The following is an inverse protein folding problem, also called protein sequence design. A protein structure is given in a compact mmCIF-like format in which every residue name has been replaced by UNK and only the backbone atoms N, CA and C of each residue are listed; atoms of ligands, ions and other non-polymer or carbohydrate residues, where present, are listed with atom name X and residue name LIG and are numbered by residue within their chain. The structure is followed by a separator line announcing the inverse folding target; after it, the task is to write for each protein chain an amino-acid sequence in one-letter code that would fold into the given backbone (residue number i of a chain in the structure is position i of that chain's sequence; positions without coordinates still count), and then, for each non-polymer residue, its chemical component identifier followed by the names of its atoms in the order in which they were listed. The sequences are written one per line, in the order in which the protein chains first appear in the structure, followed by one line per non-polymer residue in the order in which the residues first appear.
data_IF_012871401266
#
_entry.id   IF_012871401266
#
_cell.length_a   1.000
_cell.length_b   1.000
_cell.length_c   1.000
_cell.angle_alpha   90.00
_cell.angle_beta   90.00
_cell.angle_gamma   90.00
#
_symmetry.space_group_name_H-M   'P 1'
#
loop_
_entity.id
_entity.type
_entity.pdbx_description
1 polymer ?
#
# COMPACT_ATOMS: atom_id res chain seq x y z
N UNK A 1 3.30 46.04 -58.61
CA UNK A 1 2.19 45.44 -58.90
C UNK A 1 1.99 43.85 -57.60
N UNK A 2 0.68 43.99 -56.94
CA UNK A 2 0.19 44.26 -55.97
C UNK A 2 0.53 43.10 -54.47
N UNK A 3 -0.26 43.89 -53.73
CA UNK A 3 -1.45 42.82 -52.53
C UNK A 3 -0.65 42.11 -51.40
N UNK A 4 -0.83 41.67 -50.83
CA UNK A 4 -1.60 42.71 -48.89
C UNK A 4 -1.12 41.74 -48.20
N UNK A 5 -1.44 42.54 -47.31
CA UNK A 5 -1.97 42.25 -46.10
C UNK A 5 -2.17 41.13 -45.19
N UNK A 6 -1.74 41.41 -43.98
CA UNK A 6 -2.52 41.06 -42.74
C UNK A 6 -1.72 40.91 -40.84
N UNK A 7 -1.57 41.96 -40.84
CA UNK A 7 -1.21 41.92 -39.40
C UNK A 7 -2.94 41.48 -38.70
N UNK A 8 -2.34 40.20 -37.51
CA UNK A 8 -3.43 40.37 -36.10
C UNK A 8 -3.79 38.84 -35.80
N UNK A 9 -3.54 38.66 -34.57
CA UNK A 9 -4.09 38.87 -33.66
C UNK A 9 -4.01 37.75 -32.63
N UNK A 10 -3.15 38.16 -31.00
CA UNK A 10 -4.10 37.17 -29.74
C UNK A 10 -3.71 35.90 -29.57
N UNK A 11 -3.61 35.25 -28.42
CA UNK A 11 -3.68 35.42 -27.22
C UNK A 11 -2.61 35.32 -26.29
N UNK A 12 -1.86 36.01 -25.42
CA UNK A 12 -0.99 35.06 -24.30
C UNK A 12 -2.08 34.46 -23.43
N UNK A 13 -2.79 33.20 -23.23
CA UNK A 13 -2.93 32.51 -22.66
C UNK A 13 -1.67 32.34 -21.53
N UNK A 14 -1.82 32.91 -21.05
CA UNK A 14 -1.59 32.54 -19.01
C UNK A 14 -1.66 31.24 -19.31
N UNK A 15 -1.27 30.17 -18.66
CA UNK A 15 -1.24 29.39 -17.74
C UNK A 15 -0.02 28.22 -17.94
N UNK A 16 1.08 28.01 -17.57
CA UNK A 16 1.64 27.02 -16.91
C UNK A 16 2.13 26.98 -15.59
N UNK A 17 0.95 26.89 -14.57
CA UNK A 17 0.74 26.91 -13.28
C UNK A 17 2.09 26.78 -12.11
N UNK A 18 2.80 27.26 -11.00
CA UNK A 18 3.34 26.85 -10.29
C UNK A 18 2.87 25.33 -9.09
N UNK A 19 4.30 24.31 -9.59
CA UNK A 19 4.47 23.91 -8.05
C UNK A 19 3.36 23.53 -6.99
N UNK A 20 2.97 22.37 -7.55
CA UNK A 20 3.32 21.62 -5.90
C UNK A 20 3.30 19.97 -6.27
N UNK A 21 4.24 19.57 -4.79
CA UNK A 21 4.36 18.22 -4.71
C UNK A 21 3.81 16.88 -5.52
N UNK A 22 4.62 16.28 -5.90
CA UNK A 22 4.72 14.50 -5.60
C UNK A 22 3.83 14.33 -4.39
N UNK A 23 2.87 13.39 -5.05
CA UNK A 23 2.43 12.14 -4.36
C UNK A 23 2.37 11.66 -5.47
N UNK A 24 3.41 10.56 -6.05
CA UNK A 24 3.14 9.35 -6.45
C UNK A 24 2.18 8.65 -5.78
N UNK A 25 0.87 8.61 -6.53
CA UNK A 25 0.50 7.14 -6.06
C UNK A 25 1.27 5.79 -5.23
N UNK A 26 0.82 6.12 -3.79
CA UNK A 26 1.50 5.12 -2.77
C UNK A 26 0.31 4.65 -2.69
N UNK A 27 -0.56 3.71 -3.40
CA UNK A 27 -1.48 3.01 -3.27
C UNK A 27 -2.03 1.75 -4.05
N UNK A 28 -0.23 2.00 -4.57
CA UNK A 28 0.53 0.09 -5.53
C UNK A 28 0.78 -0.51 -5.40
N UNK A 29 0.91 -0.78 -4.55
CA UNK A 29 1.93 -2.26 -3.74
C UNK A 29 1.42 -2.70 -3.13
N UNK A 30 -0.11 -3.31 -2.34
CA UNK A 30 -1.09 -4.10 -1.66
C UNK A 30 -1.79 -4.68 -2.94
N UNK A 31 -1.09 -5.78 -2.77
CA UNK A 31 -1.74 -7.03 -3.84
C UNK A 31 -3.06 -7.77 -3.67
N UNK A 32 -2.98 -7.86 -2.20
CA UNK A 32 -4.64 -8.73 -1.65
C UNK A 32 -4.96 -8.29 -0.42
N UNK A 33 -6.27 -8.60 0.15
CA UNK A 33 -6.44 -7.89 1.33
C UNK A 33 -7.06 -9.18 1.64
N UNK A 34 -6.26 -9.75 2.90
CA UNK A 34 -6.74 -11.24 3.24
C UNK A 34 -6.88 -11.32 4.80
N UNK A 35 -8.09 -11.89 5.39
CA UNK A 35 -8.39 -11.97 6.41
C UNK A 35 -7.55 -12.51 7.30
N UNK A 36 -7.23 -12.47 8.95
CA UNK A 36 -6.30 -13.12 9.87
C UNK A 36 -6.33 -14.48 10.33
N UNK A 37 -7.88 -14.71 9.73
CA UNK A 37 -8.51 -16.34 10.05
C UNK A 37 -7.97 -17.49 9.16
N UNK A 38 -7.57 -16.81 7.77
CA UNK A 38 -7.01 -17.38 6.46
C UNK A 38 -5.59 -17.74 6.94
N UNK A 39 -5.07 -16.71 7.64
CA UNK A 39 -3.41 -17.11 8.35
C UNK A 39 -2.65 -18.08 8.73
N UNK A 40 -1.70 -18.45 8.82
CA UNK A 40 -1.52 -19.76 9.84
C UNK A 40 -0.70 -18.55 11.04
N UNK A 41 -1.38 -18.82 11.84
CA UNK A 41 -0.60 -18.11 13.52
C UNK A 41 0.53 -19.32 14.00
N UNK A 42 1.87 -18.72 13.93
CA UNK A 42 2.37 -19.02 15.43
C UNK A 42 2.56 -18.51 16.33
N UNK A 43 2.59 -19.03 17.40
CA UNK A 43 2.59 -18.85 18.79
C UNK A 43 3.97 -18.98 19.40
N UNK A 44 4.97 -19.33 18.61
CA UNK A 44 5.82 -19.17 19.35
C UNK A 44 6.91 -18.44 18.81
N UNK A 45 6.42 -17.69 17.64
CA UNK A 45 7.39 -16.28 17.49
C UNK A 45 6.02 -15.56 17.45
N UNK A 46 4.83 -15.25 17.70
CA UNK A 46 3.82 -14.11 17.54
C UNK A 46 3.93 -13.77 16.12
N UNK A 47 4.22 -14.42 15.03
CA UNK A 47 3.64 -14.01 13.50
C UNK A 47 2.69 -14.75 13.07
N UNK A 48 2.31 -13.95 11.78
CA UNK A 48 0.65 -15.01 11.07
C UNK A 48 1.88 -15.02 9.43
N UNK A 49 1.36 -16.31 9.19
CA UNK A 49 2.24 -17.00 7.77
C UNK A 49 1.23 -17.20 6.64
N UNK A 50 1.30 -17.05 5.25
CA UNK A 50 0.57 -16.91 4.23
C UNK A 50 1.20 -17.67 3.21
N UNK A 51 0.91 -18.27 2.34
CA UNK A 51 1.38 -19.32 1.51
C UNK A 51 1.48 -17.93 -0.17
N UNK A 52 2.72 -17.79 -0.64
CA UNK A 52 2.37 -16.57 -1.49
C UNK A 52 2.79 -17.21 -2.85
N UNK A 53 1.83 -17.06 -4.07
CA UNK A 53 2.01 -17.62 -5.21
C UNK A 53 3.48 -17.50 -5.72
N UNK A 54 4.27 -17.24 -5.19
CA UNK A 54 5.79 -16.91 -6.23
C UNK A 54 6.20 -17.76 -5.16
N UNK A 55 5.56 -18.78 -4.18
CA UNK A 55 6.69 -19.88 -3.64
C UNK A 55 7.32 -19.58 -2.32
N UNK A 56 7.04 -18.80 -1.92
CA UNK A 56 7.70 -18.25 -0.22
C UNK A 56 6.61 -18.01 0.53
N UNK A 57 6.56 -17.35 1.48
CA UNK A 57 5.44 -16.97 2.32
C UNK A 57 5.57 -15.55 2.40
N UNK A 58 4.49 -15.06 3.31
CA UNK A 58 4.40 -13.54 3.83
C UNK A 58 4.09 -14.30 5.44
N UNK A 59 5.31 -12.98 5.63
CA UNK A 59 5.43 -13.24 7.57
C UNK A 59 4.82 -11.91 8.36
N UNK A 60 4.22 -12.28 8.86
CA UNK A 60 3.47 -10.30 9.60
C UNK A 60 4.08 -10.82 11.11
N UNK A 61 4.09 -9.99 12.13
CA UNK A 61 3.70 -9.55 13.37
C UNK A 61 2.53 -9.34 13.95
N UNK A 62 2.12 -10.19 15.32
CA UNK A 62 0.84 -9.52 16.03
C UNK A 62 0.85 -8.18 16.65
N UNK A 63 2.19 -8.13 16.93
CA UNK A 63 2.50 -7.14 17.52
C UNK A 63 2.44 -5.52 16.83
N UNK A 64 2.87 -5.82 15.60
CA UNK A 64 2.55 -4.98 14.24
C UNK A 64 1.32 -4.63 13.81
N UNK A 65 0.49 -6.00 14.05
CA UNK A 65 -0.97 -5.87 13.86
C UNK A 65 -1.67 -5.15 14.78
N UNK A 66 -1.46 -5.15 15.92
CA UNK A 66 -1.30 -4.66 16.95
C UNK A 66 -1.56 -3.17 17.54
N UNK A 67 -0.41 -2.27 16.25
CA UNK A 67 0.15 -1.19 16.40
C UNK A 67 -0.79 -0.25 15.13
N UNK A 68 -1.69 -1.19 14.61
CA UNK A 68 -2.73 -0.75 13.42
C UNK A 68 -1.34 -0.80 12.12
N UNK A 69 -0.40 -1.29 12.04
CA UNK A 69 0.04 -2.27 11.06
C UNK A 69 0.03 -3.31 10.78
N UNK A 70 -0.88 -3.46 9.66
CA UNK A 70 -1.32 -4.63 8.79
C UNK A 70 -1.11 -5.36 7.99
N UNK A 71 0.61 -5.01 7.53
CA UNK A 71 1.30 -4.98 6.24
C UNK A 71 1.62 -6.57 6.09
N UNK A 72 1.60 -7.30 5.73
CA UNK A 72 2.45 -8.38 5.89
C UNK A 72 3.57 -8.14 3.87
N UNK A 73 4.19 -8.80 4.57
CA UNK A 73 5.68 -8.75 3.33
C UNK A 73 6.45 -9.74 3.34
N UNK A 74 6.76 -10.12 1.93
CA UNK A 74 6.92 -10.69 1.29
C UNK A 74 8.56 -10.99 1.38
N UNK A 75 9.73 -11.69 1.56
CA UNK A 75 10.86 -11.30 1.33
C UNK A 75 11.26 -11.80 0.06
N UNK A 76 10.95 -12.23 -0.84
CA UNK A 76 11.19 -12.65 -2.24
C UNK A 76 10.42 -12.09 -3.40
N UNK A 77 9.40 -11.49 -2.87
CA UNK A 77 8.61 -10.57 -3.89
C UNK A 77 7.93 -9.40 -3.90
N UNK A 78 8.73 -8.98 -2.79
CA UNK A 78 8.83 -7.63 -2.35
C UNK A 78 7.10 -7.06 -2.56
N UNK A 79 5.81 -8.26 -2.57
CA UNK A 79 4.77 -7.63 -2.15
C UNK A 79 4.42 -7.72 -0.68
N UNK A 80 3.38 -6.52 -0.74
CA UNK A 80 2.60 -6.72 0.58
C UNK A 80 1.17 -6.76 0.09
N UNK A 81 0.62 -7.65 1.13
CA UNK A 81 -0.31 -7.79 1.27
C UNK A 81 -1.58 -7.08 2.98
N UNK A 82 -2.68 -6.74 2.82
CA UNK A 82 -3.63 -5.98 3.46
C UNK A 82 -3.99 -7.09 4.66
N UNK A 83 -3.78 -7.42 5.91
CA UNK A 83 -4.45 -8.18 6.76
C UNK A 83 -5.52 -7.42 7.74
N UNK A 84 -6.79 -7.95 6.95
CA UNK A 84 -7.85 -7.71 7.88
C UNK A 84 -8.04 -8.32 9.57
N UNK A 85 -7.94 -7.55 10.08
CA UNK A 85 -7.92 -8.45 11.05
C UNK A 85 -9.10 -7.69 12.22
N UNK A 86 -9.93 -7.75 13.54
CA UNK A 86 -10.73 -7.65 14.31
C UNK A 86 -10.20 -7.51 15.85
N UNK A 87 -10.12 -6.36 16.33
CA UNK A 87 -9.71 -6.33 18.11
C UNK A 87 -9.91 -7.15 18.62
N UNK A 88 -10.72 -8.17 18.26
CA UNK A 88 -11.47 -9.23 18.92
C UNK A 88 -11.20 -10.94 18.64
N UNK A 89 -10.39 -10.87 17.60
CA UNK A 89 -9.94 -11.47 17.19
C UNK A 89 -8.10 -11.61 17.36
N UNK A 90 -7.83 -10.95 17.63
CA UNK A 90 -6.22 -10.81 18.04
C UNK A 90 -5.96 -11.59 19.62
N UNK A 91 -5.67 -12.77 19.39
CA UNK A 91 -5.07 -12.61 20.82
C UNK A 91 -4.44 -11.98 21.46
N UNK A 92 -4.82 -11.76 22.76
CA UNK A 92 -4.26 -10.53 23.62
C UNK A 92 -2.74 -10.87 24.09
N UNK A 93 -1.81 -10.22 23.60
CA UNK A 93 -0.49 -10.66 23.97
C UNK A 93 -0.14 -10.23 25.68
N UNK A 94 -1.49 -10.50 25.84
CA UNK A 94 -1.07 -10.36 27.69
C UNK A 94 -2.32 -11.04 28.20
N UNK A 95 -2.19 -12.41 28.44
CA UNK A 95 -2.73 -12.71 29.48
C UNK A 95 -2.28 -14.68 29.52
N UNK A 96 -0.90 -14.36 29.79
CA UNK A 96 -0.67 -15.80 30.55
C UNK A 96 0.11 -15.91 32.09
N UNK A 97 -0.99 -15.46 33.20
CA UNK A 97 -0.18 -15.61 34.27
C UNK A 97 1.34 -16.86 34.60
#
# INVERSE_FOLDING_TARGET
MPSATTTAAAASTTLNLAAASSTVDEDQDIYDEIEIEDMTYDSNLEIYHYPCPCGDRFEVAVAELRDGQDIAICPSCSLMIRVIFDEADLPEANEKS
#
